data_IF_549411218275
#
_entry.id   IF_549411218275
#
_cell.length_a   1.000
_cell.length_b   1.000
_cell.length_c   1.000
_cell.angle_alpha   90.00
_cell.angle_beta   90.00
_cell.angle_gamma   90.00
#
_symmetry.space_group_name_H-M   'P 1'
#
loop_
_entity.id
_entity.type
_entity.pdbx_description
1 polymer ?
#
# COMPACT_ATOMS: atom_id res chain seq x y z
N UNK A 1 -6.43 -0.71 58.65
CA UNK A 1 -4.95 -1.15 58.29
C UNK A 1 -4.83 -1.95 56.85
N UNK A 2 -4.60 -1.78 55.79
CA UNK A 2 -4.26 -1.98 54.58
C UNK A 2 -5.46 -1.39 53.47
N UNK A 3 -5.08 -0.47 52.79
CA UNK A 3 -5.91 -0.15 51.34
C UNK A 3 -4.28 0.75 50.79
N UNK A 4 -3.43 0.06 49.67
CA UNK A 4 -3.06 0.21 48.97
C UNK A 4 -2.29 -0.65 48.23
N UNK A 5 -3.23 -1.34 46.77
CA UNK A 5 -2.14 -1.96 45.71
C UNK A 5 -3.46 -1.80 44.43
N UNK A 6 -4.47 -0.99 44.06
CA UNK A 6 -4.59 -1.42 42.60
C UNK A 6 -4.92 -0.21 41.82
N UNK A 7 -3.73 0.86 41.84
CA UNK A 7 -3.53 1.76 41.11
C UNK A 7 -2.49 1.88 40.09
N UNK A 8 -2.15 0.23 39.47
CA UNK A 8 -0.99 0.02 38.60
C UNK A 8 -0.92 -0.28 36.61
N UNK A 9 -2.49 -0.89 37.30
CA UNK A 9 -2.84 -1.99 36.21
C UNK A 9 -3.09 -1.17 34.89
N UNK A 10 -4.28 -0.40 35.40
CA UNK A 10 -5.00 0.46 34.55
C UNK A 10 -4.16 1.60 33.45
N UNK A 11 -3.34 2.16 33.27
CA UNK A 11 -2.30 3.12 33.02
C UNK A 11 -0.92 2.79 32.01
N UNK A 12 -0.97 1.18 31.87
CA UNK A 12 -0.20 0.52 31.08
C UNK A 12 -0.78 -0.50 29.51
N UNK A 13 -2.44 -0.04 29.97
CA UNK A 13 -3.34 -0.26 28.58
C UNK A 13 -3.44 0.72 27.70
N UNK A 14 -3.24 1.72 27.90
CA UNK A 14 -3.68 2.98 27.53
C UNK A 14 -2.91 3.49 26.17
N UNK A 15 -2.09 2.51 26.03
CA UNK A 15 -0.37 3.19 25.16
C UNK A 15 -0.05 2.85 24.00
N UNK A 16 -1.04 1.74 23.50
CA UNK A 16 -0.51 0.96 22.36
C UNK A 16 -1.37 2.29 21.34
N UNK A 17 -0.55 3.03 21.39
CA UNK A 17 -1.57 3.76 19.78
C UNK A 17 -1.38 3.11 18.57
N UNK A 18 -2.23 2.72 18.18
CA UNK A 18 -2.08 1.72 16.82
C UNK A 18 -1.09 2.23 15.84
N UNK A 19 -0.71 1.35 15.41
CA UNK A 19 0.56 1.25 14.78
C UNK A 19 0.40 1.80 13.18
N UNK A 20 0.76 3.03 12.64
CA UNK A 20 0.38 3.45 11.77
C UNK A 20 0.60 2.98 10.14
N UNK A 21 -0.65 2.81 9.47
CA UNK A 21 -0.31 1.42 8.32
C UNK A 21 -0.15 2.41 7.01
N UNK A 22 0.85 2.61 6.33
CA UNK A 22 1.21 3.43 5.03
C UNK A 22 0.62 2.31 3.90
N UNK A 23 -0.33 2.57 3.41
CA UNK A 23 -0.62 1.45 1.94
C UNK A 23 -0.06 1.95 1.06
N UNK A 24 0.26 0.96 -0.16
CA UNK A 24 1.05 1.71 -0.95
C UNK A 24 0.70 0.46 -2.04
N UNK A 25 0.36 1.19 -3.10
CA UNK A 25 -0.08 0.33 -4.52
C UNK A 25 1.48 -0.96 -5.14
N UNK A 26 0.94 -1.92 -5.35
CA UNK A 26 2.33 -2.19 -6.12
C UNK A 26 1.72 -2.67 -7.26
N UNK A 27 2.26 -2.72 -8.23
CA UNK A 27 2.20 -2.61 -9.84
C UNK A 27 3.94 -2.94 -10.43
N UNK A 28 3.67 -2.62 -11.89
CA UNK A 28 4.65 -2.73 -12.67
C UNK A 28 5.26 -1.44 -13.11
N UNK A 29 4.53 -0.08 -12.76
CA UNK A 29 4.83 1.29 -13.01
C UNK A 29 6.34 1.79 -12.52
N UNK A 30 6.76 1.97 -13.68
CA UNK A 30 7.99 3.21 -13.09
C UNK A 30 7.96 4.24 -12.14
N UNK A 31 6.85 4.58 -11.61
CA UNK A 31 6.71 5.49 -10.73
C UNK A 31 6.38 4.89 -9.08
N UNK A 32 6.01 3.74 -9.19
CA UNK A 32 5.66 2.86 -8.01
C UNK A 32 6.68 2.92 -7.01
N UNK A 33 8.05 2.84 -7.51
CA UNK A 33 9.13 2.64 -6.41
C UNK A 33 9.57 4.06 -5.57
N UNK A 34 8.99 5.45 -6.08
CA UNK A 34 9.24 6.58 -6.02
C UNK A 34 8.07 6.46 -4.72
N UNK A 35 6.53 6.04 -4.85
CA UNK A 35 5.57 6.18 -3.79
C UNK A 35 6.26 5.04 -2.98
N UNK A 36 6.54 4.17 -2.89
CA UNK A 36 6.87 2.91 -2.15
C UNK A 36 7.94 3.60 -1.48
N UNK A 37 9.24 4.77 -1.56
CA UNK A 37 10.29 5.13 -1.20
C UNK A 37 9.36 6.17 -0.34
N UNK A 38 8.68 6.97 -0.60
CA UNK A 38 8.10 8.00 0.61
C UNK A 38 6.76 7.05 1.75
N UNK A 39 6.22 5.94 1.10
CA UNK A 39 5.91 5.50 2.38
C UNK A 39 6.81 4.70 3.21
N UNK A 40 7.87 4.54 2.66
CA UNK A 40 9.17 4.04 3.51
C UNK A 40 9.61 4.93 4.62
N UNK A 41 9.75 5.81 3.96
CA UNK A 41 10.44 7.08 5.02
C UNK A 41 9.70 7.80 5.85
N UNK A 42 8.08 7.48 5.54
CA UNK A 42 6.86 8.19 6.49
C UNK A 42 7.16 7.00 7.93
N UNK A 43 6.81 5.57 7.40
CA UNK A 43 6.93 4.76 8.40
C UNK A 43 7.99 4.34 9.54
N UNK A 44 9.56 4.86 8.68
CA UNK A 44 10.28 5.41 9.32
C UNK A 44 10.37 6.26 10.49
N UNK A 45 9.88 7.48 10.19
CA UNK A 45 9.69 8.76 11.09
C UNK A 45 8.55 8.76 11.86
N UNK A 46 7.03 7.79 11.71
CA UNK A 46 6.42 7.72 12.31
C UNK A 46 6.30 6.18 13.47
N UNK A 47 7.93 5.56 13.30
CA UNK A 47 7.07 4.41 13.81
C UNK A 47 6.23 3.07 13.23
N UNK A 48 5.92 3.79 11.92
CA UNK A 48 4.98 2.92 11.53
C UNK A 48 5.48 1.48 10.77
N UNK A 49 4.58 1.18 9.65
CA UNK A 49 4.62 -0.10 9.23
C UNK A 49 4.07 -0.03 7.83
N UNK A 50 4.72 -0.58 6.52
CA UNK A 50 4.24 -0.31 5.32
C UNK A 50 3.60 -1.56 5.26
N UNK A 51 1.97 -1.29 4.78
CA UNK A 51 1.38 -2.27 3.98
C UNK A 51 1.16 -2.35 2.34
N UNK A 52 1.61 -3.57 1.22
CA UNK A 52 1.73 -3.73 0.07
C UNK A 52 0.21 -4.36 -0.50
N UNK A 53 -0.34 -3.47 -1.16
CA UNK A 53 -1.51 -3.86 -1.59
C UNK A 53 -1.04 -4.45 -3.56
N UNK A 54 -1.51 -5.50 -3.63
CA UNK A 54 -1.27 -6.08 -5.05
C UNK A 54 -2.62 -6.79 -5.62
N UNK A 55 -3.00 -6.08 -7.07
CA UNK A 55 -3.78 -6.88 -7.43
C UNK A 55 -3.06 -7.85 -8.80
N UNK A 56 -3.32 -9.24 -9.07
CA UNK A 56 -2.70 -9.24 -10.46
C UNK A 56 -3.69 -8.84 -11.77
N UNK A 57 -2.50 -8.16 -12.99
CA UNK A 57 -3.09 -8.40 -14.07
C UNK A 57 -4.31 -9.43 -14.69
N UNK A 58 -5.88 -8.44 -14.75
CA UNK A 58 -6.45 -9.68 -15.52
C UNK A 58 -5.85 -9.71 -16.70
N UNK A 59 -5.61 -11.52 -16.71
CA UNK A 59 -4.71 -11.77 -18.38
C UNK A 59 -6.69 -11.51 -18.97
N UNK A 60 -6.69 -10.63 -19.80
CA UNK A 60 -7.37 -10.75 -21.15
C UNK A 60 -7.48 -11.92 -22.16
N UNK A 61 -8.32 -12.81 -21.45
CA UNK A 61 -8.27 -14.54 -21.70
C UNK A 61 -9.59 -14.54 -22.72
N UNK A 62 -10.23 -13.88 -23.12
CA UNK A 62 -11.46 -14.24 -24.10
C UNK A 62 -11.28 -15.23 -24.67
N UNK A 63 -9.96 -15.55 -25.99
CA UNK A 63 -9.71 -16.61 -26.64
C UNK A 63 -9.40 -17.96 -26.89
N UNK A 64 -8.66 -18.54 -25.43
CA UNK A 64 -7.94 -19.58 -25.55
C UNK A 64 -8.14 -20.41 -24.29
N UNK A 65 -9.15 -20.95 -23.71
CA UNK A 65 -8.75 -21.62 -22.43
C UNK A 65 -7.51 -22.59 -21.90
N UNK A 66 -7.03 -23.06 -22.76
CA UNK A 66 -5.66 -23.86 -22.09
C UNK A 66 -4.85 -22.82 -22.12
N UNK A 67 -4.45 -22.18 -22.71
CA UNK A 67 -3.21 -21.18 -23.02
C UNK A 67 -3.60 -19.86 -22.07
N UNK A 68 -4.77 -19.72 -21.29
CA UNK A 68 -5.33 -19.13 -20.10
C UNK A 68 -4.77 -19.45 -19.07
N UNK A 69 -4.85 -20.83 -18.82
CA UNK A 69 -4.47 -21.43 -17.42
C UNK A 69 -2.51 -21.14 -17.27
N UNK A 70 -2.01 -21.43 -18.22
CA UNK A 70 -0.50 -21.14 -18.45
C UNK A 70 -0.06 -19.64 -17.91
N UNK A 71 -0.66 -19.23 -18.92
CA UNK A 71 -0.75 -17.16 -19.08
C UNK A 71 -0.72 -16.83 -17.45
N UNK A 72 -2.18 -17.56 -16.84
CA UNK A 72 -2.54 -17.24 -14.88
C UNK A 72 -1.17 -17.34 -14.12
N UNK A 73 -0.45 -18.84 -14.71
CA UNK A 73 0.10 -18.94 -13.70
C UNK A 73 1.36 -18.33 -13.49
N UNK A 74 2.30 -17.80 -14.95
CA UNK A 74 2.70 -16.63 -15.46
C UNK A 74 2.83 -15.97 -14.39
N UNK A 75 1.19 -15.14 -14.91
CA UNK A 75 1.07 -14.18 -14.31
C UNK A 75 1.48 -13.65 -12.60
N UNK A 76 0.82 -14.46 -12.22
CA UNK A 76 0.80 -15.10 -10.80
C UNK A 76 2.49 -15.55 -9.80
N UNK A 77 2.99 -16.35 -10.97
CA UNK A 77 4.72 -16.04 -10.49
C UNK A 77 5.09 -15.06 -11.16
N UNK A 78 4.86 -13.87 -11.53
CA UNK A 78 5.69 -12.84 -11.76
C UNK A 78 5.17 -11.67 -10.43
N UNK A 79 4.18 -11.54 -10.21
CA UNK A 79 3.31 -11.06 -9.19
C UNK A 79 3.81 -11.12 -7.72
N UNK A 80 4.17 -12.55 -7.45
CA UNK A 80 4.80 -13.18 -6.64
C UNK A 80 6.19 -12.58 -6.34
N UNK A 81 7.06 -12.95 -7.67
CA UNK A 81 8.28 -12.25 -7.60
C UNK A 81 8.27 -10.62 -7.35
N UNK A 82 7.87 -10.16 -8.15
CA UNK A 82 7.44 -8.50 -7.54
C UNK A 82 7.25 -8.34 -5.91
N UNK A 83 5.96 -8.42 -5.51
CA UNK A 83 5.55 -8.56 -4.29
C UNK A 83 6.91 -8.94 -3.04
N UNK A 84 8.37 -10.07 -3.31
CA UNK A 84 9.07 -10.33 -2.74
C UNK A 84 9.94 -9.37 -2.62
N UNK A 85 10.50 -8.95 -4.16
CA UNK A 85 11.67 -7.60 -4.44
C UNK A 85 11.06 -6.48 -3.41
N UNK A 86 9.84 -6.05 -3.38
CA UNK A 86 9.08 -5.04 -2.89
C UNK A 86 9.28 -4.81 -1.20
N UNK A 87 8.71 -5.86 -0.87
CA UNK A 87 8.45 -6.53 0.40
C UNK A 87 10.36 -7.05 1.11
N UNK A 88 11.19 -7.40 0.43
CA UNK A 88 12.47 -7.07 0.92
C UNK A 88 12.88 -6.11 0.83
N UNK A 89 12.51 -4.54 0.10
CA UNK A 89 13.17 -3.72 -0.14
C UNK A 89 12.26 -2.82 0.55
N UNK A 90 11.28 -2.90 1.35
CA UNK A 90 10.82 -2.37 3.15
C UNK A 90 11.15 -2.69 4.06
N UNK A 91 11.35 -4.25 4.31
CA UNK A 91 12.32 -4.62 5.11
C UNK A 91 13.76 -3.73 5.40
N UNK A 92 14.52 -3.65 3.92
CA UNK A 92 15.76 -3.04 4.20
C UNK A 92 15.74 -1.84 4.96
N UNK A 93 14.53 -0.91 4.11
CA UNK A 93 14.51 0.80 4.44
C UNK A 93 14.04 0.92 5.90
N UNK A 94 13.05 0.17 6.24
CA UNK A 94 12.39 0.23 7.61
C UNK A 94 12.32 -0.91 9.01
N UNK A 95 13.26 -1.48 8.57
CA UNK A 95 13.60 -2.30 9.79
C UNK A 95 12.84 -3.53 9.55
N UNK A 96 11.06 -2.87 9.41
CA UNK A 96 9.98 -3.70 9.45
C UNK A 96 9.19 -5.13 8.21
N UNK A 97 8.81 -5.97 8.26
CA UNK A 97 8.36 -6.62 7.40
C UNK A 97 6.79 -5.67 6.79
N UNK A 98 7.05 -6.16 5.95
CA UNK A 98 5.49 -5.10 5.21
C UNK A 98 4.27 -6.53 5.44
N UNK A 99 3.09 -5.57 5.60
CA UNK A 99 1.44 -6.43 5.79
C UNK A 99 1.67 -6.67 4.15
N UNK A 100 1.25 -7.82 3.54
CA UNK A 100 1.17 -8.02 2.11
C UNK A 100 -0.41 -8.17 2.08
N UNK A 101 -1.41 -7.56 1.15
CA UNK A 101 -2.71 -7.98 0.68
C UNK A 101 -2.57 -7.79 -0.56
N UNK A 102 -3.10 -9.21 -0.65
CA UNK A 102 -3.24 -9.81 -2.57
C UNK A 102 -4.58 -10.13 -2.72
N UNK A 103 -5.35 -9.24 -3.32
CA UNK A 103 -6.66 -9.45 -3.71
C UNK A 103 -6.93 -9.48 -5.24
N UNK A 104 -8.29 -10.23 -5.84
CA UNK A 104 -8.24 -10.60 -6.98
C UNK A 104 -9.76 -9.72 -7.83
N UNK A 105 -9.66 -9.47 -9.01
CA UNK A 105 -10.56 -8.43 -9.10
C UNK A 105 -10.27 -6.96 -9.97
N UNK A 106 -10.98 -6.38 -9.90
CA UNK A 106 -10.99 -4.75 -10.08
C UNK A 106 -9.97 -3.71 -8.99
N UNK A 107 -8.78 -3.48 -9.77
CA UNK A 107 -8.03 -2.79 -8.88
C UNK A 107 -8.43 -1.75 -7.84
N UNK A 108 -9.24 -1.26 -8.71
CA UNK A 108 -9.59 0.53 -7.95
C UNK A 108 -10.75 -0.17 -7.07
N UNK A 109 -11.79 -1.23 -6.83
CA UNK A 109 -12.81 -1.57 -6.06
C UNK A 109 -12.20 -2.41 -5.34
N UNK A 110 -11.56 -3.24 -5.44
CA UNK A 110 -10.87 -4.19 -4.43
C UNK A 110 -10.09 -3.04 -3.28
N UNK A 111 -9.23 -1.86 -3.70
CA UNK A 111 -8.56 -1.43 -3.10
C UNK A 111 -9.44 -0.35 -1.84
N UNK A 112 -10.64 0.11 -2.50
CA UNK A 112 -11.65 0.52 -1.69
C UNK A 112 -12.03 -0.27 -0.43
N UNK A 113 -12.17 -1.27 -0.43
CA UNK A 113 -12.51 -2.19 -0.05
C UNK A 113 -11.94 -3.14 0.86
N UNK A 114 -10.62 -3.11 0.85
CA UNK A 114 -9.85 -3.12 1.83
C UNK A 114 -9.30 -2.39 2.57
N UNK A 115 -9.60 -0.81 2.49
CA UNK A 115 -9.56 0.34 3.20
C UNK A 115 -11.09 0.52 4.24
N UNK A 116 -11.80 0.09 3.43
CA UNK A 116 -13.17 -0.53 4.30
C UNK A 116 -13.25 -1.72 5.38
N UNK A 117 -12.38 -2.73 5.31
CA UNK A 117 -12.24 -3.90 5.53
C UNK A 117 -10.82 -3.72 6.88
N UNK A 118 -9.88 -2.40 6.75
CA UNK A 118 -8.64 -2.47 7.42
C UNK A 118 -8.85 -0.91 7.82
N UNK A 119 -9.46 -0.98 9.38
CA UNK A 119 -9.46 0.21 10.13
C UNK A 119 -7.85 1.09 10.07
N UNK A 120 -7.24 0.15 10.54
CA UNK A 120 -5.88 0.68 10.76
C UNK A 120 -5.00 1.35 9.58
N UNK A 121 -4.96 1.17 8.11
CA UNK A 121 -5.02 2.22 7.47
C UNK A 121 -4.65 3.13 7.57
N UNK A 122 -4.18 4.16 7.97
CA UNK A 122 -3.54 5.66 7.96
C UNK A 122 -3.68 6.28 6.66
N UNK A 123 -3.11 5.65 6.19
CA UNK A 123 -2.63 7.03 4.45
C UNK A 123 -2.74 5.88 3.59
N UNK A 124 -2.93 5.91 2.48
CA UNK A 124 -2.70 5.41 1.07
C UNK A 124 -1.92 6.35 0.34
N UNK A 125 -0.70 5.88 -0.23
CA UNK A 125 0.01 6.39 -0.82
C UNK A 125 0.19 6.15 -2.42
N UNK A 126 0.07 6.57 -3.64
CA UNK A 126 0.40 6.38 -4.97
C UNK A 126 1.03 7.53 -5.63
N UNK A 127 2.05 6.54 -6.14
CA UNK A 127 2.48 7.35 -7.59
C UNK A 127 1.66 8.06 -8.26
N UNK A 128 2.02 9.04 -8.90
CA UNK A 128 1.44 9.76 -10.01
C UNK A 128 2.36 9.64 -11.37
N UNK A 129 1.76 9.20 -12.39
CA UNK A 129 1.85 8.84 -13.68
C UNK A 129 2.65 10.16 -13.86
N UNK A 130 3.46 9.97 -15.00
CA UNK A 130 4.83 11.21 -15.58
C UNK A 130 4.30 11.30 -17.32
N UNK A 131 3.59 10.19 -17.65
CA UNK A 131 2.97 10.55 -19.20
C UNK A 131 1.75 11.97 -19.04
N UNK A 132 1.39 12.27 -20.39
CA UNK A 132 0.25 12.80 -20.45
C UNK A 132 -0.64 12.51 -20.52
N UNK A 133 -0.91 11.25 -20.86
CA UNK A 133 -2.08 10.35 -20.22
C UNK A 133 -2.78 10.13 -19.17
N UNK A 134 -2.54 11.35 -17.98
CA UNK A 134 -2.75 11.39 -16.86
C UNK A 134 -1.91 10.94 -15.59
N UNK A 135 -2.64 10.91 -14.72
CA UNK A 135 -1.86 10.94 -13.19
C UNK A 135 -2.05 8.73 -13.26
N UNK A 136 -2.60 8.28 -13.58
CA UNK A 136 -2.94 6.87 -13.73
C UNK A 136 -4.48 6.69 -13.38
N UNK A 137 -4.77 5.75 -13.73
CA UNK A 137 -6.46 4.98 -13.59
C UNK A 137 -6.82 4.80 -12.17
N UNK A 138 -5.65 4.12 -11.67
CA UNK A 138 -6.39 4.34 -9.65
C UNK A 138 -6.73 5.69 -9.26
N UNK A 139 -5.63 6.79 -9.39
CA UNK A 139 -5.77 8.30 -8.62
C UNK A 139 -7.04 8.69 -9.96
N UNK A 140 -7.27 8.43 -10.64
CA UNK A 140 -8.42 9.54 -11.12
C UNK A 140 -9.59 8.24 -11.34
N UNK A 141 -9.71 7.38 -10.88
CA UNK A 141 -10.98 6.84 -10.55
C UNK A 141 -11.03 7.00 -8.55
N UNK A 142 -10.16 7.14 -7.88
CA UNK A 142 -10.31 7.77 -6.59
C UNK A 142 -11.07 9.42 -6.18
N UNK A 143 -10.45 9.98 -6.99
CA UNK A 143 -10.62 11.76 -7.17
C UNK A 143 -12.14 11.75 -7.85
N UNK A 144 -12.28 10.88 -8.68
CA UNK A 144 -14.00 10.94 -9.61
C UNK A 144 -14.89 10.08 -8.64
N UNK A 145 -15.54 8.90 -9.53
CA UNK A 145 -16.65 8.30 -8.89
C UNK A 145 -16.16 7.74 -7.63
N UNK A 146 -14.93 7.31 -7.34
CA UNK A 146 -14.93 6.75 -5.68
C UNK A 146 -14.52 7.73 -4.59
N UNK A 147 -14.33 8.78 -4.90
CA UNK A 147 -13.99 9.95 -3.90
C UNK A 147 -14.86 9.94 -2.36
N UNK A 148 -16.33 9.53 -3.09
CA UNK A 148 -17.83 9.83 -2.37
C UNK A 148 -17.10 8.45 -1.04
N UNK A 149 -16.36 7.62 -1.28
CA UNK A 149 -16.30 6.45 -0.68
C UNK A 149 -15.10 6.11 0.30
N UNK A 150 -13.88 7.27 0.17
CA UNK A 150 -12.87 7.32 0.37
C UNK A 150 -13.01 8.15 2.01
N UNK A 151 -12.70 7.40 2.56
CA UNK A 151 -12.58 7.85 4.29
C UNK A 151 -10.39 7.98 4.96
N UNK A 152 -10.20 7.14 3.95
CA UNK A 152 -8.37 7.02 4.23
C UNK A 152 -7.73 8.49 3.23
N UNK A 153 -7.51 9.06 4.43
CA UNK A 153 -6.26 10.34 3.55
C UNK A 153 -5.69 9.86 2.59
N UNK A 154 -5.42 10.50 1.31
CA UNK A 154 -4.56 10.14 -0.31
C UNK A 154 -3.24 11.12 -0.22
N UNK A 155 -2.08 10.48 -0.34
CA UNK A 155 -1.20 10.88 -0.37
C UNK A 155 -0.74 10.74 -2.18
N UNK A 156 -0.29 11.70 -2.71
CA UNK A 156 -0.21 11.61 -4.53
C UNK A 156 1.20 11.65 -4.23
N UNK A 157 2.22 11.09 -4.43
CA UNK A 157 4.03 11.35 -4.99
C UNK A 157 3.73 12.11 -6.99
N UNK A 158 4.13 13.04 -6.65
CA UNK A 158 4.95 12.87 -8.34
C UNK A 158 5.58 11.57 -8.76
N UNK A 159 5.19 11.57 -9.83
CA UNK A 159 6.42 10.17 -9.81
C UNK A 159 7.68 10.76 -10.52
N UNK A 160 7.96 11.95 -10.76
CA UNK A 160 9.28 12.69 -11.65
C UNK A 160 10.00 12.94 -10.23
N UNK A 161 9.59 12.83 -8.84
CA UNK A 161 10.11 13.22 -7.86
C UNK A 161 11.52 11.96 -7.86
N UNK A 162 12.80 13.04 -7.12
CA UNK A 162 13.80 11.98 -6.85
C UNK A 162 13.92 11.22 -5.26
N UNK A 163 14.16 10.20 -5.56
CA UNK A 163 14.82 9.44 -4.08
C UNK A 163 15.22 10.82 -3.00
N UNK A 164 16.24 11.83 -3.49
CA UNK A 164 17.05 12.83 -2.49
C UNK A 164 15.67 13.83 -1.88
N UNK A 165 15.02 14.32 -2.91
CA UNK A 165 13.37 15.04 -3.03
C UNK A 165 12.67 14.56 -1.68
N UNK A 166 12.46 13.22 -1.92
CA UNK A 166 11.62 12.90 -0.92
C UNK A 166 12.01 12.81 0.56
N UNK A 167 13.35 12.63 0.22
CA UNK A 167 14.13 12.50 1.48
C UNK A 167 14.02 13.82 2.63
N UNK A 168 14.27 14.46 1.63
CA UNK A 168 14.23 16.23 2.00
C UNK A 168 13.05 16.39 2.55
N UNK A 169 11.75 16.14 2.69
CA UNK A 169 10.40 16.16 2.66
C UNK A 169 9.77 15.19 4.05
N UNK A 170 10.43 14.26 4.13
CA UNK A 170 9.81 12.94 5.09
C UNK A 170 10.67 13.20 6.00
#
# INVERSE_FOLDING_TARGET
MSETAESGSSKEMADHEAERVFLAVVDDSDEMPIALHFACRRAEHTDGRVALFYVPAKADFQHWMAVGDLMREEAREAGEELLQRQSAEVQRKTGKVPILFIREGDRSEELIKLMDEEPNISILVLAAGTEDSGPGPIISYLLGKGARRLHVPITIVPGSMTVDEIDAIT
#
